data_IF_286355686285
#
_entry.id   IF_286355686285
#
_cell.length_a   1.000
_cell.length_b   1.000
_cell.length_c   1.000
_cell.angle_alpha   90.00
_cell.angle_beta   90.00
_cell.angle_gamma   90.00
#
_symmetry.space_group_name_H-M   'P 1'
#
loop_
_entity.id
_entity.type
_entity.pdbx_description
1 polymer ?
#
# COMPACT_ATOMS: atom_id res chain seq x y z
N UNK A 1 -0.63 26.93 -3.57
CA UNK A 1 -0.23 26.08 -3.18
C UNK A 1 0.10 26.20 -2.05
N UNK A 2 -0.73 25.28 -0.62
CA UNK A 2 -1.10 25.73 0.28
C UNK A 2 -0.54 24.83 1.45
N UNK A 3 0.58 24.83 2.28
CA UNK A 3 0.92 23.83 2.93
C UNK A 3 0.55 23.97 4.33
N UNK A 4 -0.02 22.74 4.90
CA UNK A 4 -0.68 22.37 6.25
C UNK A 4 0.91 21.16 6.78
N UNK A 5 1.15 21.94 8.05
CA UNK A 5 2.37 21.12 8.66
C UNK A 5 1.95 20.46 9.86
N UNK A 6 2.22 19.02 10.85
CA UNK A 6 1.92 18.78 11.68
C UNK A 6 3.32 18.46 12.43
N UNK A 7 3.70 19.31 13.08
CA UNK A 7 4.83 19.02 13.78
C UNK A 7 4.92 17.93 15.13
N UNK A 8 3.64 18.06 15.79
CA UNK A 8 3.18 17.44 17.21
C UNK A 8 2.50 16.10 17.39
N UNK A 9 2.09 15.87 18.49
CA UNK A 9 0.58 14.82 18.37
C UNK A 9 -0.86 15.70 17.95
N UNK A 10 -1.67 15.05 17.23
CA UNK A 10 -2.68 15.70 16.73
C UNK A 10 -3.37 14.31 16.80
N UNK A 11 -4.67 14.39 17.94
CA UNK A 11 -5.60 13.18 17.72
C UNK A 11 -6.93 14.27 17.17
N UNK A 12 -7.33 13.50 15.88
CA UNK A 12 -8.43 13.75 15.05
C UNK A 12 -9.64 12.57 15.28
N UNK A 13 -11.05 12.94 15.17
CA UNK A 13 -12.53 12.46 14.96
C UNK A 13 -12.65 12.69 13.63
N UNK A 14 -11.90 13.06 12.78
CA UNK A 14 -12.52 13.24 11.72
C UNK A 14 -11.22 13.63 10.08
N UNK A 15 -11.05 12.48 9.54
CA UNK A 15 -10.07 12.88 8.69
C UNK A 15 -9.85 14.12 7.81
N UNK A 16 -8.37 14.01 7.98
CA UNK A 16 -7.60 15.54 6.95
C UNK A 16 -7.87 15.40 5.98
N UNK A 17 -8.86 16.03 5.37
CA UNK A 17 -8.96 16.23 4.35
C UNK A 17 -8.09 17.36 3.07
N UNK A 18 -7.60 16.77 2.37
CA UNK A 18 -6.48 17.29 1.70
C UNK A 18 -7.90 18.11 -0.17
N UNK A 19 -7.70 19.40 0.01
CA UNK A 19 -8.09 20.10 -1.39
C UNK A 19 -7.02 20.27 -2.22
N UNK A 20 -7.41 20.92 -4.08
CA UNK A 20 -6.49 20.84 -4.90
C UNK A 20 -5.28 21.93 -4.98
N UNK A 21 -4.29 21.30 -5.27
CA UNK A 21 -2.97 21.77 -5.24
C UNK A 21 -2.35 22.09 -3.35
N UNK A 22 -3.14 21.35 -2.83
CA UNK A 22 -2.88 21.40 -1.37
C UNK A 22 -1.35 20.12 -0.83
N UNK A 23 -0.19 20.61 -0.23
CA UNK A 23 0.80 19.74 0.77
C UNK A 23 0.22 19.59 2.19
N UNK A 24 0.09 18.34 2.52
CA UNK A 24 0.31 18.07 4.00
C UNK A 24 1.83 17.30 4.35
N UNK A 25 2.37 17.91 5.59
CA UNK A 25 3.17 17.89 5.65
C UNK A 25 3.65 17.27 7.26
N UNK A 26 3.87 15.69 7.80
CA UNK A 26 3.77 15.37 8.79
C UNK A 26 5.77 15.21 8.91
N UNK A 27 6.12 16.20 10.04
CA UNK A 27 7.34 16.25 10.21
C UNK A 27 7.90 14.69 11.30
N UNK A 28 8.96 14.47 11.41
CA UNK A 28 9.68 13.14 12.72
C UNK A 28 8.94 13.62 13.67
N UNK A 29 8.40 14.24 14.70
CA UNK A 29 7.74 14.70 15.53
C UNK A 29 6.28 14.61 15.26
N UNK A 30 5.84 14.70 14.08
CA UNK A 30 4.40 14.67 14.04
C UNK A 30 3.69 13.44 14.15
N UNK A 31 2.57 13.19 14.97
CA UNK A 31 1.89 12.39 14.85
C UNK A 31 0.50 12.61 14.56
N UNK A 32 -0.06 12.16 13.62
CA UNK A 32 -1.66 12.06 13.09
C UNK A 32 -2.52 10.80 14.13
N UNK A 33 -3.15 10.67 14.98
CA UNK A 33 -3.82 9.49 15.54
C UNK A 33 -5.45 9.81 15.04
N UNK A 34 -5.97 8.90 14.45
CA UNK A 34 -7.33 8.74 13.89
C UNK A 34 -8.05 8.01 15.01
N UNK A 35 -9.55 8.25 15.32
CA UNK A 35 -10.56 7.16 15.47
C UNK A 35 -11.48 7.23 14.57
N UNK A 36 -11.78 7.48 13.08
CA UNK A 36 -12.24 7.44 12.28
C UNK A 36 -11.97 7.07 10.85
N UNK A 37 -12.68 6.35 10.15
CA UNK A 37 -12.40 5.36 9.06
C UNK A 37 -11.36 6.02 8.38
N UNK A 38 -10.80 6.62 8.08
CA UNK A 38 -9.34 7.61 7.98
C UNK A 38 -8.38 8.06 8.77
N UNK A 39 -7.31 8.34 8.41
CA UNK A 39 -6.68 9.14 9.20
C UNK A 39 -6.20 10.74 8.12
N UNK A 40 -5.96 10.50 7.31
CA UNK A 40 -6.34 11.14 5.55
C UNK A 40 -6.78 10.84 4.83
N UNK A 41 -7.36 11.62 4.37
CA UNK A 41 -8.33 11.49 3.18
C UNK A 41 -8.01 12.83 1.82
N UNK A 42 -7.90 12.23 0.85
CA UNK A 42 -7.51 13.13 -0.29
C UNK A 42 -8.75 12.45 -1.12
N UNK A 43 -9.55 13.49 -2.19
CA UNK A 43 -10.85 13.33 -3.09
C UNK A 43 -10.34 13.88 -4.28
N UNK A 44 -9.38 14.90 -4.06
CA UNK A 44 -9.15 15.23 -5.60
C UNK A 44 -7.40 15.27 -5.89
N UNK A 45 -7.36 14.96 -7.13
CA UNK A 45 -5.98 14.73 -7.50
C UNK A 45 -5.09 16.18 -7.46
N UNK A 46 -3.82 15.58 -7.75
CA UNK A 46 -2.71 16.69 -7.93
C UNK A 46 -2.67 17.23 -6.26
N UNK A 47 -2.50 16.75 -5.13
CA UNK A 47 -2.51 16.86 -3.53
C UNK A 47 -0.92 16.41 -3.34
N UNK A 48 0.04 16.63 -2.22
CA UNK A 48 0.79 15.62 -1.63
C UNK A 48 1.07 15.30 -0.18
N UNK A 49 0.59 14.40 0.43
CA UNK A 49 1.09 13.80 1.33
C UNK A 49 2.64 13.42 1.91
N UNK A 50 3.31 14.18 2.24
CA UNK A 50 5.05 14.40 2.77
C UNK A 50 5.08 13.42 4.40
N UNK A 51 4.80 12.63 4.91
CA UNK A 51 4.88 11.60 5.80
C UNK A 51 6.45 11.92 6.48
N UNK A 52 7.20 12.11 7.36
CA UNK A 52 8.30 11.61 7.69
C UNK A 52 7.84 11.42 9.64
N UNK A 53 6.66 11.31 10.31
CA UNK A 53 6.16 11.24 11.59
C UNK A 53 5.66 9.89 11.47
N UNK A 54 4.46 9.70 12.32
CA UNK A 54 3.51 8.73 12.47
C UNK A 54 1.89 8.76 12.19
N UNK A 55 1.59 8.22 11.60
CA UNK A 55 0.07 8.18 10.61
C UNK A 55 -0.70 6.72 11.71
N UNK A 56 -1.42 7.11 12.48
CA UNK A 56 -2.26 6.01 12.71
C UNK A 56 -3.68 6.22 12.85
N UNK A 57 -4.79 4.87 12.28
CA UNK A 57 -5.82 4.93 12.51
C UNK A 57 -6.48 3.81 13.30
N UNK A 58 -7.07 4.40 14.70
CA UNK A 58 -7.26 3.47 16.11
C UNK A 58 -8.70 2.34 15.49
N UNK A 59 -9.16 3.09 14.78
CA UNK A 59 -10.99 2.51 14.43
C UNK A 59 -10.87 0.96 13.80
N UNK A 60 -9.98 0.39 13.62
CA UNK A 60 -9.96 -0.76 13.63
C UNK A 60 -10.81 -1.52 11.71
N UNK A 61 -11.22 -0.10 11.32
CA UNK A 61 -12.33 -0.13 9.86
C UNK A 61 -11.39 1.21 9.01
N UNK A 62 -11.15 0.59 7.59
CA UNK A 62 -11.14 1.54 7.13
C UNK A 62 -9.57 1.48 6.37
N UNK A 63 -9.53 2.70 6.57
CA UNK A 63 -7.71 3.18 6.07
C UNK A 63 -6.96 4.23 6.78
N UNK A 64 -5.42 3.61 6.46
CA UNK A 64 -5.16 5.07 7.78
C UNK A 64 -5.10 6.20 6.82
N UNK A 65 -4.84 5.93 5.37
CA UNK A 65 -4.37 7.00 3.90
C UNK A 65 -5.27 6.61 3.10
N UNK A 66 -5.96 7.23 2.76
CA UNK A 66 -6.89 7.20 1.44
C UNK A 66 -6.68 8.31 0.44
N UNK A 67 -6.45 8.13 -0.79
CA UNK A 67 -5.90 9.03 -1.81
C UNK A 67 -6.69 8.08 -2.89
N UNK A 68 -8.34 9.50 -3.19
CA UNK A 68 -9.25 9.03 -3.62
C UNK A 68 -9.61 9.65 -5.52
N UNK A 69 -8.62 10.37 -5.31
CA UNK A 69 -8.60 11.27 -6.69
C UNK A 69 -7.00 11.13 -7.35
N UNK A 70 -6.07 10.56 -7.31
CA UNK A 70 -4.81 10.34 -7.70
C UNK A 70 -3.47 11.12 -7.56
N UNK A 71 -3.83 11.61 -6.33
CA UNK A 71 -2.73 12.09 -5.16
C UNK A 71 -1.58 11.65 -5.04
N UNK A 72 0.12 12.27 -4.84
CA UNK A 72 0.91 11.82 -4.36
C UNK A 72 0.95 11.43 -2.50
N UNK A 73 1.56 10.53 -1.88
CA UNK A 73 2.15 10.40 -0.94
C UNK A 73 3.54 9.73 -1.31
N UNK A 74 4.71 10.59 -0.51
CA UNK A 74 5.84 10.77 0.13
C UNK A 74 6.12 10.06 1.59
N UNK A 75 6.82 8.61 1.94
CA UNK A 75 6.25 7.98 3.11
C UNK A 75 7.95 8.19 3.22
N UNK A 76 8.58 8.51 4.35
CA UNK A 76 9.62 8.07 5.32
C UNK A 76 9.80 8.03 6.67
N UNK A 77 8.60 8.14 7.40
CA UNK A 77 8.11 7.56 8.71
C UNK A 77 7.39 6.46 8.44
N UNK A 78 6.15 6.69 9.62
CA UNK A 78 5.22 5.20 9.71
C UNK A 78 3.71 5.65 9.54
N UNK A 79 3.48 4.80 9.27
CA UNK A 79 1.86 4.94 8.12
C UNK A 79 1.46 3.47 8.91
N UNK A 80 0.55 3.47 9.95
CA UNK A 80 0.21 1.71 10.27
C UNK A 80 -0.49 1.80 11.84
N UNK A 81 -1.72 2.16 11.50
CA UNK A 81 -2.71 1.50 11.90
C UNK A 81 -3.86 0.09 12.50
N UNK A 82 -4.72 0.17 13.03
CA UNK A 82 -5.62 -1.31 13.15
C UNK A 82 -6.88 -1.13 11.72
N UNK A 83 -6.26 0.06 10.51
CA UNK A 83 -7.30 0.03 9.78
C UNK A 83 -7.58 -1.25 8.86
N UNK A 84 -7.86 -1.83 7.67
CA UNK A 84 -7.68 -2.70 6.97
C UNK A 84 -6.50 -2.54 5.91
N UNK A 85 -6.25 -1.00 5.69
CA UNK A 85 -5.36 -0.21 4.54
C UNK A 85 -4.27 0.60 5.38
N UNK A 86 -3.16 0.13 5.29
CA UNK A 86 -2.00 1.34 5.34
C UNK A 86 -2.35 2.34 4.38
N UNK A 87 -2.12 2.51 3.19
CA UNK A 87 -2.56 2.80 2.13
C UNK A 87 -3.29 2.16 1.21
N UNK A 88 -4.32 3.00 0.91
CA UNK A 88 -5.51 2.70 -0.51
C UNK A 88 -5.62 4.06 -1.39
N UNK A 89 -5.46 3.69 -2.27
CA UNK A 89 -5.39 4.55 -3.51
C UNK A 89 -6.02 3.98 -4.85
N UNK A 90 -6.63 5.51 -5.43
CA UNK A 90 -7.36 5.30 -6.31
C UNK A 90 -6.88 6.35 -7.75
N UNK A 91 -7.31 5.86 -9.11
CA UNK A 91 -7.13 6.58 -10.54
C UNK A 91 -5.87 7.31 -10.32
N UNK A 92 -4.61 6.79 -9.76
CA UNK A 92 -3.34 6.56 -10.98
C UNK A 92 -2.56 7.93 -9.59
N UNK A 93 -2.74 7.23 -8.49
CA UNK A 93 -1.82 7.65 -7.49
C UNK A 93 -0.69 7.07 -7.62
N UNK A 94 0.24 8.10 -6.64
CA UNK A 94 1.73 7.80 -6.85
C UNK A 94 2.15 7.82 -4.96
N UNK A 95 2.39 6.62 -4.72
CA UNK A 95 3.31 5.91 -3.64
C UNK A 95 4.23 6.10 -3.36
N UNK A 96 5.19 6.48 -2.97
CA UNK A 96 7.24 6.79 -2.61
C UNK A 96 6.76 6.01 -1.24
N UNK A 97 7.09 5.15 -0.77
CA UNK A 97 7.60 4.55 0.18
C UNK A 97 9.51 4.36 0.77
N UNK A 98 10.19 5.99 1.29
CA UNK A 98 11.24 5.98 0.94
C UNK A 98 12.07 4.80 1.96
N UNK A 99 13.19 4.70 1.60
CA UNK A 99 14.13 4.05 2.69
C UNK A 99 13.94 4.44 4.23
N UNK A 100 13.48 3.69 5.28
CA UNK A 100 13.04 4.12 6.72
C UNK A 100 11.84 4.01 6.94
N UNK A 101 11.13 4.31 6.02
CA UNK A 101 9.52 4.29 6.07
C UNK A 101 8.79 2.89 6.19
N UNK A 102 7.92 2.85 6.99
CA UNK A 102 6.77 1.68 7.31
C UNK A 102 5.80 2.07 6.83
N UNK A 103 4.87 1.01 5.65
CA UNK A 103 3.36 1.02 5.64
C UNK A 103 2.88 -0.25 5.97
N UNK A 104 2.08 -0.13 6.98
CA UNK A 104 1.59 -1.34 7.72
C UNK A 104 0.05 -1.19 7.33
N UNK A 105 -0.53 -2.65 7.79
CA UNK A 105 -2.09 -2.34 7.85
C UNK A 105 -2.24 -3.18 9.10
N UNK A 106 -3.27 -3.09 9.58
CA UNK A 106 -4.29 -3.82 10.77
C UNK A 106 -4.26 -5.09 10.66
N UNK A 107 -4.79 -5.69 12.04
CA UNK A 107 -5.16 -7.31 12.25
C UNK A 107 -5.52 -8.25 11.49
N UNK A 108 -6.50 -7.77 10.08
CA UNK A 108 -7.61 -8.46 9.88
C UNK A 108 -7.67 -8.24 8.02
N UNK A 109 -6.85 -9.44 7.68
CA UNK A 109 -7.42 -9.24 6.37
C UNK A 109 -6.95 -8.37 5.11
N UNK A 110 -6.00 -7.86 6.05
CA UNK A 110 -5.70 -6.55 4.86
C UNK A 110 -4.54 -5.87 4.25
N UNK A 111 -4.34 -5.45 3.78
CA UNK A 111 -3.16 -4.89 2.60
C UNK A 111 -2.34 -3.27 3.39
N UNK A 112 -0.94 -3.84 2.94
CA UNK A 112 -0.21 -2.49 3.67
C UNK A 112 -0.38 -1.33 2.36
N UNK A 113 -0.31 -1.87 1.25
CA UNK A 113 -0.82 -1.12 0.45
C UNK A 113 -2.44 -1.71 -0.87
N UNK A 114 -3.58 -0.74 -0.94
CA UNK A 114 -4.15 -1.39 -1.76
C UNK A 114 -4.31 -0.53 -3.06
N UNK A 115 -4.11 -0.87 -4.47
CA UNK A 115 -4.30 -0.56 -5.50
C UNK A 115 -5.35 -0.87 -6.44
N UNK A 116 -6.21 0.22 -6.09
CA UNK A 116 -7.83 0.38 -6.77
C UNK A 116 -8.17 1.03 -8.23
N UNK A 117 -9.21 0.40 -8.58
CA UNK A 117 -9.54 1.23 -10.41
C UNK A 117 -8.87 2.02 -11.20
N UNK A 118 -7.47 1.53 -11.31
CA UNK A 118 -6.67 2.21 -12.27
C UNK A 118 -7.81 2.53 -13.78
N UNK A 119 -7.60 3.24 -14.28
CA UNK A 119 -7.82 3.81 -15.51
C UNK A 119 -6.76 3.61 -16.59
N UNK A 120 -6.96 3.96 -18.27
CA UNK A 120 -6.18 4.12 -19.19
C UNK A 120 -5.88 5.88 -18.87
N UNK A 121 -4.36 6.18 -18.43
CA UNK A 121 -3.84 7.22 -18.28
C UNK A 121 -3.65 7.41 -16.71
N UNK A 122 -4.17 6.88 -16.06
CA UNK A 122 -4.45 6.70 -14.55
C UNK A 122 -3.77 5.30 -13.80
N UNK A 123 -2.58 5.13 -13.85
CA UNK A 123 -2.07 4.37 -13.49
C UNK A 123 -2.00 4.37 -11.94
N UNK A 124 -2.28 3.73 -10.82
CA UNK A 124 -1.60 4.29 -9.58
C UNK A 124 -0.14 3.14 -9.92
N UNK A 125 0.95 4.06 -9.27
CA UNK A 125 2.07 3.48 -8.66
C UNK A 125 2.61 3.08 -7.90
N UNK A 126 3.40 2.15 -7.27
CA UNK A 126 4.45 2.34 -5.99
C UNK A 126 6.00 2.10 -5.91
N UNK A 127 6.32 3.31 -5.70
CA UNK A 127 8.06 2.38 -5.27
C UNK A 127 8.09 2.44 -3.72
N UNK A 128 8.73 1.23 -3.78
CA UNK A 128 9.34 1.00 -2.11
C UNK A 128 10.85 0.38 -2.53
N UNK A 129 11.37 1.09 -1.39
CA UNK A 129 12.98 1.29 -0.36
C UNK A 129 12.93 0.87 0.77
N UNK A 130 11.54 0.97 1.40
CA UNK A 130 11.36 0.98 3.19
C UNK A 130 10.46 -0.39 3.42
N UNK A 131 9.99 -0.69 4.60
CA UNK A 131 9.23 -1.96 4.80
C UNK A 131 7.46 -1.64 4.45
N UNK A 132 6.76 -2.19 3.46
CA UNK A 132 5.47 -2.49 3.58
C UNK A 132 4.84 -3.78 3.60
N UNK A 133 4.25 -4.20 5.16
CA UNK A 133 4.35 -5.21 5.89
C UNK A 133 2.67 -5.37 6.57
N UNK A 134 2.25 -6.76 6.25
CA UNK A 134 1.04 -6.74 7.30
C UNK A 134 1.56 -7.78 8.13
N UNK A 135 1.46 -7.56 9.72
CA UNK A 135 1.57 -8.36 10.85
C UNK A 135 0.99 -9.37 10.84
N UNK A 136 -0.17 -9.87 9.98
CA UNK A 136 -1.05 -10.80 10.37
C UNK A 136 -1.16 -11.66 9.42
N UNK A 137 -1.24 -12.78 10.03
CA UNK A 137 -1.32 -14.48 9.38
C UNK A 137 -1.89 -14.62 7.96
N UNK A 138 -3.03 -13.84 7.67
CA UNK A 138 -4.02 -13.51 6.17
C UNK A 138 -3.38 -12.38 5.27
N UNK A 139 -2.68 -10.88 5.60
CA UNK A 139 -2.99 -10.20 4.93
C UNK A 139 -1.99 -9.92 3.84
N UNK A 140 -2.28 -9.07 3.09
CA UNK A 140 -0.97 -8.78 2.05
C UNK A 140 0.41 -7.67 1.90
N UNK A 141 1.03 -7.96 1.61
CA UNK A 141 2.24 -6.44 1.73
C UNK A 141 1.09 -5.55 0.24
N UNK A 142 1.10 -6.06 -0.50
CA UNK A 142 0.29 -5.05 -1.69
C UNK A 142 -0.77 -6.05 -2.44
N UNK A 143 -1.74 -5.61 -2.23
CA UNK A 143 -2.97 -5.82 -2.82
C UNK A 143 -3.25 -5.19 -4.31
N UNK A 144 -3.81 -5.57 -5.51
CA UNK A 144 -3.84 -4.73 -6.33
C UNK A 144 -5.42 -5.15 -7.02
N UNK A 145 -6.14 -4.51 -6.94
CA UNK A 145 -7.49 -5.09 -6.87
C UNK A 145 -8.41 -3.82 -8.08
N UNK A 146 -7.84 -4.05 -9.15
CA UNK A 146 -8.35 -2.83 -10.45
C UNK A 146 -9.84 -3.29 -11.24
N UNK A 147 -10.23 -3.60 -10.24
CA UNK A 147 -12.17 -3.96 -10.89
C UNK A 147 -12.19 -4.87 -12.12
N UNK A 148 -11.13 -5.23 -13.19
CA UNK A 148 -11.36 -4.99 -14.19
C UNK A 148 -11.47 -4.08 -15.88
N UNK A 149 -10.32 -3.13 -15.13
CA UNK A 149 -10.56 -1.76 -15.75
C UNK A 149 -9.24 -2.13 -17.50
N UNK A 150 -8.88 -3.10 -17.54
CA UNK A 150 -7.83 -3.93 -18.38
C UNK A 150 -6.47 -3.10 -18.13
N UNK A 151 -6.37 -1.87 -16.69
CA UNK A 151 -5.03 -1.43 -17.44
C UNK A 151 -4.59 -1.79 -15.39
N UNK A 152 -3.48 -2.41 -15.05
CA UNK A 152 -2.94 -2.29 -13.90
C UNK A 152 -1.92 -1.52 -13.31
N UNK A 153 -1.63 -1.54 -11.93
CA UNK A 153 -0.88 -0.62 -11.70
C UNK A 153 0.85 -1.08 -11.23
N UNK A 154 1.49 -0.27 -11.34
CA UNK A 154 2.77 -0.40 -11.59
C UNK A 154 3.62 -0.57 -10.43
N UNK A 155 4.63 -1.64 -9.98
CA UNK A 155 5.22 -1.96 -8.83
C UNK A 155 6.54 -2.08 -8.78
N UNK A 156 7.44 -0.75 -8.53
CA UNK A 156 8.59 -1.22 -7.52
C UNK A 156 8.93 -1.15 -6.78
N UNK A 157 9.62 -2.04 -6.31
CA UNK A 157 10.82 -2.42 -5.23
C UNK A 157 12.12 -2.64 -5.33
N UNK A 158 12.81 -1.42 -4.39
CA UNK A 158 13.73 -1.31 -5.03
C UNK A 158 14.92 -2.07 -4.12
N UNK A 159 16.12 -1.54 -4.34
CA UNK A 159 17.19 -2.40 -3.31
C UNK A 159 16.93 -2.36 -2.11
N UNK A 160 17.29 -3.03 -1.06
CA UNK A 160 16.74 -2.89 0.45
C UNK A 160 15.19 -2.40 0.77
N UNK A 161 14.20 -2.16 -0.14
CA UNK A 161 13.03 -2.46 -0.20
C UNK A 161 12.09 -3.76 0.29
N UNK A 162 11.26 -4.16 1.57
CA UNK A 162 11.16 -5.41 1.83
C UNK A 162 9.39 -5.28 1.77
N UNK A 163 8.54 -5.70 1.11
CA UNK A 163 7.42 -6.36 0.70
C UNK A 163 6.82 -7.62 1.51
N UNK A 164 6.25 -7.53 2.39
CA UNK A 164 5.83 -8.42 3.29
C UNK A 164 4.28 -9.07 3.76
N UNK A 165 3.77 -10.39 2.99
CA UNK A 165 2.46 -10.37 3.56
C UNK A 165 2.37 -11.35 4.30
N UNK A 166 1.13 -11.57 5.06
CA UNK A 166 1.15 -12.64 6.22
C UNK A 166 1.66 -13.96 5.77
N UNK A 167 1.97 -14.75 6.73
CA UNK A 167 2.51 -15.65 6.37
C UNK A 167 2.22 -17.50 6.33
N UNK A 168 0.19 -17.32 6.96
CA UNK A 168 -0.03 -18.76 7.49
C UNK A 168 -0.90 -19.14 6.72
N UNK A 169 -1.00 -20.63 6.19
CA UNK A 169 -1.87 -21.30 5.80
C UNK A 169 -3.58 -21.08 6.31
N UNK A 170 -4.30 -21.27 5.62
CA UNK A 170 -5.88 -21.47 6.01
C UNK A 170 -6.88 -21.08 4.89
N UNK A 171 -8.15 -22.02 5.00
CA UNK A 171 -9.25 -21.66 4.32
C UNK A 171 -9.46 -20.21 4.24
N UNK A 172 -9.61 -19.70 2.62
CA UNK A 172 -9.78 -18.40 2.53
C UNK A 172 -9.07 -17.79 1.49
N UNK A 173 -8.30 -17.43 2.51
CA UNK A 173 -7.37 -15.74 2.27
C UNK A 173 -5.65 -16.58 2.82
N UNK A 174 -4.79 -16.37 1.81
CA UNK A 174 -3.26 -16.81 2.17
C UNK A 174 -2.55 -15.45 2.20
N UNK A 175 -1.93 -15.28 3.34
CA UNK A 175 -1.06 -13.69 3.00
C UNK A 175 0.02 -14.36 1.90
N UNK A 176 0.16 -12.87 1.07
CA UNK A 176 0.50 -12.75 0.14
C UNK A 176 1.52 -11.60 0.03
N UNK A 177 2.63 -11.37 -0.26
CA UNK A 177 3.76 -10.33 -0.56
C UNK A 177 3.05 -9.57 -1.58
N UNK A 178 2.90 -9.86 -2.91
CA UNK A 178 1.93 -9.18 -3.66
C UNK A 178 1.17 -10.37 -3.93
N UNK A 179 -0.43 -9.65 -3.99
CA UNK A 179 -1.69 -10.62 -4.85
C UNK A 179 -2.16 -9.56 -5.99
N UNK A 180 -1.86 -10.07 -7.32
CA UNK A 180 -2.96 -9.49 -8.19
C UNK A 180 -4.57 -10.38 -8.41
N UNK A 181 -5.24 -9.34 -8.11
CA UNK A 181 -6.64 -9.77 -8.29
C UNK A 181 -7.32 -9.16 -9.57
N UNK A 182 -6.78 -8.22 -10.40
CA UNK A 182 -6.83 -7.85 -11.67
C UNK A 182 -6.43 -6.68 -12.08
N UNK A 183 -6.19 -6.45 -13.65
CA UNK A 183 -5.21 -5.45 -14.38
C UNK A 183 -3.72 -5.77 -14.67
N UNK A 184 -3.34 -5.64 -16.11
CA UNK A 184 -1.87 -5.56 -16.45
C UNK A 184 -1.03 -5.09 -15.47
N UNK A 185 -0.30 -6.02 -14.72
CA UNK A 185 0.79 -5.43 -13.55
C UNK A 185 2.06 -5.53 -14.39
N UNK A 186 2.44 -4.34 -13.97
CA UNK A 186 4.07 -4.56 -14.14
C UNK A 186 4.71 -4.65 -12.44
N UNK A 187 5.87 -5.25 -12.36
CA UNK A 187 6.03 -5.45 -10.70
C UNK A 187 7.58 -5.44 -11.21
N UNK A 188 8.60 -4.50 -10.88
CA UNK A 188 10.31 -4.80 -10.69
C UNK A 188 10.76 -4.68 -9.29
N UNK A 189 11.49 -5.66 -9.23
CA UNK A 189 11.56 -6.56 -7.72
C UNK A 189 13.32 -6.54 -7.77
N UNK A 190 13.99 -5.75 -7.18
CA UNK A 190 15.45 -5.59 -6.93
C UNK A 190 15.63 -5.65 -5.11
N UNK A 191 14.58 -5.62 -4.53
CA UNK A 191 14.66 -5.89 -2.60
C UNK A 191 13.97 -7.40 -2.61
N UNK A 192 13.29 -7.63 -1.27
CA UNK A 192 12.49 -9.09 -1.23
C UNK A 192 10.99 -8.70 -0.83
N UNK A 193 10.73 -9.99 -1.57
CA UNK A 193 9.36 -9.60 -1.40
C UNK A 193 8.70 -11.33 -1.08
N UNK A 194 7.74 -11.21 0.02
CA UNK A 194 7.75 -12.47 1.05
C UNK A 194 6.29 -13.00 1.30
N UNK A 195 5.65 -13.89 1.74
CA UNK A 195 4.53 -14.32 2.51
C UNK A 195 4.41 -15.92 2.37
N UNK A 196 3.42 -16.23 2.69
CA UNK A 196 3.13 -17.62 2.05
C UNK A 196 3.13 -18.29 0.50
N UNK A 197 2.61 -16.98 -0.14
CA UNK A 197 3.73 -17.16 -1.50
C UNK A 197 4.04 -15.35 -1.82
N UNK A 198 5.60 -15.16 -2.18
CA UNK A 198 5.94 -13.98 -2.88
C UNK A 198 5.07 -12.67 -3.57
N UNK A 199 4.71 -13.84 -4.57
CA UNK A 199 3.59 -13.18 -5.23
C UNK A 199 2.34 -14.28 -5.92
N UNK A 200 0.67 -13.49 -5.67
CA UNK A 200 0.01 -14.32 -6.66
C UNK A 200 -1.01 -13.57 -7.21
N UNK A 201 -0.89 -14.42 -8.58
CA UNK A 201 -1.97 -13.84 -9.86
C UNK A 201 -2.84 -14.81 -9.47
N UNK A 202 -4.26 -13.94 -9.55
CA UNK A 202 -5.37 -14.75 -9.33
C UNK A 202 -6.19 -14.66 -11.09
N UNK A 203 -6.78 -16.03 -11.12
CA UNK A 203 -7.03 -16.64 -12.51
C UNK A 203 -7.65 -16.54 -12.86
N UNK A 204 -8.63 -15.22 -12.49
CA UNK A 204 -9.56 -14.41 -13.40
C UNK A 204 -8.96 -13.55 -13.94
N UNK A 205 -7.59 -12.94 -13.96
CA UNK A 205 -7.06 -11.97 -14.42
C UNK A 205 -6.46 -12.57 -15.97
N UNK A 206 -6.86 -12.23 -16.92
CA UNK A 206 -6.42 -13.07 -18.27
C UNK A 206 -5.05 -11.80 -19.35
N UNK A 207 -5.10 -10.60 -17.91
CA UNK A 207 -4.23 -9.62 -18.73
C UNK A 207 -2.81 -9.73 -18.76
N UNK A 208 -1.99 -9.32 -19.62
CA UNK A 208 -0.31 -9.68 -19.12
C UNK A 208 0.31 -9.06 -17.94
N UNK A 209 0.94 -9.87 -17.27
CA UNK A 209 1.33 -10.03 -16.08
C UNK A 209 2.72 -9.81 -16.41
N UNK A 210 3.96 -8.66 -15.86
CA UNK A 210 5.14 -8.53 -16.17
C UNK A 210 5.95 -8.26 -14.38
N UNK A 211 6.75 -9.75 -15.01
CA UNK A 211 7.71 -9.48 -13.90
C UNK A 211 9.03 -9.84 -13.53
N UNK A 212 10.10 -8.76 -13.26
CA UNK A 212 10.99 -8.45 -13.37
C UNK A 212 11.72 -8.44 -12.38
N UNK A 213 12.60 -9.54 -11.86
CA UNK A 213 13.14 -9.96 -10.82
C UNK A 213 14.87 -10.43 -10.81
N UNK A 214 15.52 -9.11 -9.86
CA UNK A 214 16.91 -9.14 -9.51
C UNK A 214 17.41 -9.37 -8.22
N UNK A 215 16.07 -9.15 -7.68
CA UNK A 215 15.85 -9.43 -5.51
C UNK A 215 15.66 -10.63 -5.70
N UNK A 216 14.96 -10.71 -4.29
CA UNK A 216 14.01 -12.08 -3.44
C UNK A 216 12.89 -12.35 -3.64
N UNK A 217 12.14 -13.36 -3.94
CA UNK A 217 10.79 -13.28 -3.99
C UNK A 217 10.40 -15.20 -3.51
N UNK A 218 9.73 -15.00 -2.19
CA UNK A 218 10.42 -16.04 -1.24
C UNK A 218 8.80 -16.51 -0.89
N UNK A 219 8.76 -17.84 -0.77
CA UNK A 219 8.19 -18.40 0.55
C UNK A 219 9.11 -19.05 1.57
N UNK A 220 8.63 -18.80 2.71
CA UNK A 220 8.69 -19.82 3.59
C UNK A 220 8.46 -21.34 3.56
N UNK A 221 7.89 -21.58 2.83
CA UNK A 221 6.90 -22.95 2.73
C UNK A 221 7.86 -23.72 1.91
N UNK A 222 8.39 -25.00 1.93
CA UNK A 222 9.07 -25.77 0.74
C UNK A 222 7.84 -26.18 -0.16
N UNK A 223 6.94 -26.10 -0.03
CA UNK A 223 5.37 -26.74 -0.41
C UNK A 223 5.08 -25.68 -1.50
N UNK A 224 5.30 -24.98 -1.14
CA UNK A 224 4.54 -23.08 -1.81
C UNK A 224 5.24 -22.86 -2.96
N UNK A 225 4.67 -22.77 -4.22
CA UNK A 225 5.65 -21.97 -5.30
C UNK A 225 5.75 -20.03 -4.54
N UNK A 226 7.04 -19.40 -4.47
CA UNK A 226 7.15 -18.07 -4.56
C UNK A 226 6.10 -17.05 -5.20
N UNK A 227 6.06 -17.97 -6.52
CA UNK A 227 4.70 -17.01 -7.73
C UNK A 227 4.18 -17.84 -7.87
N UNK A 228 2.87 -17.89 -7.17
CA UNK A 228 1.55 -18.53 -7.95
C UNK A 228 0.59 -17.98 -9.17
N UNK A 229 0.17 -19.01 -10.03
CA UNK A 229 -0.87 -18.45 -11.01
C UNK A 229 -1.86 -19.74 -10.72
N UNK A 230 -3.77 -19.21 -10.17
CA UNK A 230 -4.35 -19.99 -9.50
C UNK A 230 -5.68 -18.75 -9.33
#
# INVERSE_FOLDING_TARGET
>A
MTTQTISSYTAISSPIVLSVAETLEITAHGTVASTGAAAVYEKVSGVVLTNAGTITDSSGVGHDVNISGGGTVINSGVIAGNAFYGVHSFYGATIINNAGGTIAAGANYGAGVSLGYNKSGQVNSITNAGTIKVPTAKGFGIAVNDGGSGVGGVITNAAGGDIAGGNSSGGGHVGTGITIMAGAVTITNDGTISGYAGVTVKSTDTLAQTIANAGSIESPYASVAAIQFG
#
